data_IF_626099394833
#
_entry.id   IF_626099394833
#
_cell.length_a   1.000
_cell.length_b   1.000
_cell.length_c   1.000
_cell.angle_alpha   90.00
_cell.angle_beta   90.00
_cell.angle_gamma   90.00
#
_symmetry.space_group_name_H-M   'P 1'
#
loop_
_entity.id
_entity.type
_entity.pdbx_description
1 polymer ?
#
# COMPACT_ATOMS: atom_id res chain seq x y z
N UNK A 1 -10.14 3.36 -0.33
CA UNK A 1 -10.79 3.80 0.37
C UNK A 1 -9.41 5.18 1.58
N UNK A 2 -9.87 6.70 1.47
CA UNK A 2 -9.43 7.33 1.21
C UNK A 2 -8.93 7.27 3.26
N UNK A 3 -7.87 7.81 3.28
CA UNK A 3 -6.90 8.22 4.72
C UNK A 3 -5.97 9.66 4.60
N UNK A 4 -6.96 10.40 4.87
CA UNK A 4 -6.47 11.88 5.26
C UNK A 4 -5.29 12.07 6.38
N UNK A 5 -4.72 13.32 6.28
CA UNK A 5 -3.57 13.94 7.09
C UNK A 5 -3.98 13.18 8.93
N UNK A 6 -2.89 13.20 9.79
CA UNK A 6 -2.85 12.47 11.20
C UNK A 6 -4.12 11.64 11.17
N UNK A 7 -3.38 10.80 10.94
CA UNK A 7 -4.26 9.27 11.32
C UNK A 7 -4.00 8.11 11.70
N UNK A 8 -4.24 7.40 12.48
CA UNK A 8 -3.65 6.03 12.90
C UNK A 8 -5.11 5.13 12.31
N UNK A 9 -4.40 4.21 11.47
CA UNK A 9 -5.70 2.88 10.97
C UNK A 9 -5.07 1.75 12.40
N UNK A 10 -5.63 0.98 12.93
CA UNK A 10 -4.77 0.19 13.84
C UNK A 10 -5.73 -1.23 13.89
N UNK A 11 -5.47 -2.55 13.33
CA UNK A 11 -6.06 -3.38 13.51
C UNK A 11 -6.25 -4.36 14.88
N UNK A 12 -7.00 -4.82 15.51
CA UNK A 12 -6.96 -5.14 16.48
C UNK A 12 -6.84 -6.77 16.63
N UNK A 13 -6.01 -7.75 17.14
CA UNK A 13 -5.12 -8.93 16.87
C UNK A 13 -5.30 -9.12 15.79
N UNK A 14 -6.05 -10.16 15.00
CA UNK A 14 -6.28 -10.38 13.88
C UNK A 14 -7.44 -10.01 13.04
N UNK A 15 -8.26 -9.66 13.69
CA UNK A 15 -9.42 -8.94 13.07
C UNK A 15 -9.46 -7.76 12.19
N UNK A 16 -8.45 -7.20 12.01
CA UNK A 16 -8.37 -5.65 11.52
C UNK A 16 -8.03 -6.25 9.81
N UNK A 17 -8.74 -6.79 9.42
CA UNK A 17 -9.17 -7.41 7.72
C UNK A 17 -9.98 -6.55 6.93
N UNK A 18 -9.21 -5.84 5.90
CA UNK A 18 -9.73 -4.77 4.30
C UNK A 18 -9.70 -5.65 3.53
N UNK A 19 -11.06 -6.14 2.95
CA UNK A 19 -11.35 -7.15 1.52
C UNK A 19 -12.12 -6.27 0.40
N UNK A 20 -11.38 -6.61 -0.24
CA UNK A 20 -11.82 -5.75 -2.08
C UNK A 20 -11.91 -4.83 -1.78
N UNK A 21 -11.15 -3.95 -1.04
CA UNK A 21 -10.51 -2.46 -1.31
C UNK A 21 -9.34 -1.75 -0.63
N UNK A 22 -7.84 -1.48 -1.24
CA UNK A 22 -7.16 -1.16 -0.89
C UNK A 22 -7.31 0.79 -0.33
N UNK A 23 -6.19 1.02 0.33
CA UNK A 23 -5.77 2.44 0.65
C UNK A 23 -5.49 3.50 0.69
N UNK A 24 -6.07 4.65 -0.07
CA UNK A 24 -5.70 5.81 -0.80
C UNK A 24 -5.53 6.72 0.51
N UNK A 25 -3.81 7.34 0.69
CA UNK A 25 -3.39 7.73 1.62
C UNK A 25 -3.16 9.16 0.77
N UNK A 26 -3.55 9.98 1.78
CA UNK A 26 -3.73 11.68 1.10
C UNK A 26 -3.45 12.36 2.52
N UNK A 27 -1.65 13.08 2.03
CA UNK A 27 -1.90 14.24 3.05
C UNK A 27 -0.74 13.11 3.76
N UNK A 28 0.10 13.88 5.27
CA UNK A 28 0.96 13.83 6.04
C UNK A 28 0.63 13.27 7.05
N UNK A 29 1.72 12.37 8.05
CA UNK A 29 1.35 12.19 8.89
C UNK A 29 0.42 10.76 9.29
N UNK A 30 0.52 9.82 8.57
CA UNK A 30 -0.78 8.82 8.61
C UNK A 30 0.52 7.14 9.16
N UNK A 31 -0.13 6.64 10.37
CA UNK A 31 0.46 5.15 10.63
C UNK A 31 -1.03 4.35 9.93
N UNK A 32 -0.30 3.44 9.41
CA UNK A 32 -1.20 2.11 9.17
C UNK A 32 -0.71 1.01 9.85
N UNK A 33 -1.23 0.28 11.22
CA UNK A 33 -0.47 -0.29 11.43
C UNK A 33 -1.49 -1.97 12.00
N UNK A 34 -1.08 -3.44 12.03
CA UNK A 34 -1.77 -4.61 12.19
C UNK A 34 -2.92 -4.58 11.38
N UNK A 35 -2.71 -4.32 9.91
CA UNK A 35 -3.67 -4.42 8.95
C UNK A 35 -3.94 -5.35 8.11
N UNK A 36 -4.66 -6.23 7.49
CA UNK A 36 -4.71 -7.24 6.14
C UNK A 36 -5.39 -6.73 5.71
N UNK A 37 -4.51 -6.18 4.37
CA UNK A 37 -5.29 -5.91 2.89
C UNK A 37 -5.18 -7.23 1.99
N UNK A 38 -6.54 -7.78 1.70
CA UNK A 38 -6.85 -8.62 0.71
C UNK A 38 -7.65 -8.76 -0.38
N UNK A 39 -7.98 -9.65 -1.10
CA UNK A 39 -8.89 -10.49 -2.33
C UNK A 39 -9.65 -8.85 -2.85
N UNK A 40 -8.23 -8.20 -3.53
CA UNK A 40 -8.90 -6.95 -3.91
C UNK A 40 -8.44 -7.62 -5.68
N UNK A 41 -9.58 -7.98 -6.49
CA UNK A 41 -9.43 -8.42 -7.70
C UNK A 41 -8.18 -8.90 -8.10
N UNK A 42 -7.41 -10.15 -7.75
CA UNK A 42 -6.75 -10.78 -7.74
C UNK A 42 -6.05 -11.23 -9.28
N UNK A 43 -7.10 -11.24 -10.37
CA UNK A 43 -7.60 -11.61 -11.51
C UNK A 43 -7.24 -10.94 -12.74
N UNK A 44 -7.19 -9.27 -12.08
CA UNK A 44 -7.45 -8.32 -12.79
C UNK A 44 -6.10 -7.21 -12.80
N UNK A 45 -5.18 -7.08 -13.56
CA UNK A 45 -4.17 -6.30 -13.62
C UNK A 45 -5.15 -4.60 -13.99
N UNK A 46 -5.02 -3.77 -13.19
CA UNK A 46 -5.37 -2.56 -13.15
C UNK A 46 -6.82 -2.73 -12.14
N UNK A 47 -7.14 -4.18 -11.98
CA UNK A 47 -8.31 -4.15 -10.69
C UNK A 47 -8.51 -3.60 -9.27
N UNK A 48 -6.90 -2.93 -8.78
CA UNK A 48 -6.57 -2.03 -8.06
C UNK A 48 -5.05 -2.40 -6.73
N UNK A 49 -4.56 -1.26 -6.30
CA UNK A 49 -3.74 -1.64 -5.71
C UNK A 49 -4.03 -1.87 -4.19
N UNK A 50 -3.17 -2.23 -3.07
CA UNK A 50 -3.35 -2.64 -1.69
C UNK A 50 -3.23 -1.18 -1.33
N UNK A 51 -2.22 -0.22 -0.95
CA UNK A 51 -1.73 0.50 -0.39
C UNK A 51 -1.43 1.78 -1.65
N UNK A 52 -1.83 2.57 -2.22
CA UNK A 52 -1.45 3.89 -3.12
C UNK A 52 -1.55 5.39 -2.04
N UNK A 53 0.02 5.44 -1.88
CA UNK A 53 0.25 7.24 -2.12
C UNK A 53 0.30 8.04 -2.84
N UNK A 54 -0.82 8.92 -3.02
CA UNK A 54 -1.09 10.45 -3.22
C UNK A 54 0.01 11.41 -3.97
N UNK A 55 0.52 11.56 -2.49
CA UNK A 55 0.99 13.01 -2.75
C UNK A 55 0.26 13.88 -1.69
N UNK A 56 0.54 15.43 -1.18
CA UNK A 56 0.09 16.38 -1.09
C UNK A 56 0.06 16.79 -1.87
N UNK A 57 -0.54 18.05 -1.64
CA UNK A 57 -1.41 19.44 -2.59
C UNK A 57 -1.83 19.02 -3.67
N UNK A 58 -2.77 18.04 -3.64
CA UNK A 58 -3.43 17.19 -5.15
C UNK A 58 -2.72 16.21 -5.81
N UNK A 59 -1.51 16.15 -4.94
CA UNK A 59 -0.76 14.99 -5.67
C UNK A 59 0.87 15.24 -6.76
N UNK A 60 1.28 16.85 -5.80
CA UNK A 60 2.01 17.60 -6.70
C UNK A 60 3.23 17.53 -5.60
N UNK A 61 3.00 17.20 -4.21
CA UNK A 61 4.60 17.40 -3.45
C UNK A 61 4.28 16.26 -2.51
N UNK A 62 5.59 15.45 -2.49
CA UNK A 62 5.59 14.26 -1.42
C UNK A 62 5.66 14.25 -0.12
N UNK A 63 4.31 13.20 0.28
CA UNK A 63 4.03 13.13 1.49
C UNK A 63 5.21 13.12 2.86
N UNK A 64 5.08 13.25 4.16
CA UNK A 64 5.55 12.79 4.83
C UNK A 64 5.06 12.45 6.27
N UNK A 65 6.08 11.62 7.11
CA UNK A 65 5.69 10.86 8.32
C UNK A 65 4.23 10.15 7.88
N UNK A 66 5.11 8.99 6.94
CA UNK A 66 4.15 7.31 6.71
C UNK A 66 4.89 6.32 7.61
N UNK A 67 4.08 5.82 8.40
CA UNK A 67 4.14 4.57 8.87
C UNK A 67 3.76 3.47 8.53
N UNK A 68 4.16 2.18 7.99
CA UNK A 68 3.53 1.11 7.39
C UNK A 68 4.06 0.31 8.37
N UNK A 69 3.66 -0.40 9.36
CA UNK A 69 3.82 -1.64 10.40
C UNK A 69 3.08 -2.80 10.50
N UNK A 70 3.56 -3.15 10.53
CA UNK A 70 2.95 -4.81 10.33
C UNK A 70 1.76 -5.18 9.99
N UNK A 71 1.72 -4.59 8.14
CA UNK A 71 0.90 -4.44 7.57
C UNK A 71 0.97 -6.28 6.52
N UNK A 72 -0.14 -6.56 6.63
CA UNK A 72 -0.02 -7.88 5.79
C UNK A 72 -0.82 -7.52 4.31
N UNK A 73 -0.43 -7.55 2.81
CA UNK A 73 -1.11 -7.38 1.40
C UNK A 73 -0.82 -9.43 1.41
N UNK A 74 -1.82 -10.02 0.65
CA UNK A 74 -1.97 -11.20 -0.22
C UNK A 74 -2.98 -10.73 -0.99
N UNK A 75 -3.17 -11.64 -2.29
CA UNK A 75 -3.89 -11.69 -3.08
C UNK A 75 -5.05 -10.04 -3.56
N UNK A 76 -4.05 -9.61 -4.49
CA UNK A 76 -4.55 -8.21 -5.03
C UNK A 76 -4.46 -8.25 -6.32
N UNK A 77 -4.74 -7.18 -7.75
CA UNK A 77 -4.71 -7.22 -8.74
C UNK A 77 -3.33 -6.57 -9.13
N UNK A 78 -3.29 -5.70 -8.97
CA UNK A 78 -1.92 -4.95 -9.09
C UNK A 78 -1.09 -4.86 -7.50
N UNK A 79 -1.11 -3.34 -7.88
CA UNK A 79 0.51 -2.92 -6.61
C UNK A 79 0.51 -3.53 -5.33
N UNK A 80 1.07 -3.70 -4.52
CA UNK A 80 0.96 -3.94 -3.14
C UNK A 80 1.14 -3.01 -2.14
N UNK A 81 2.17 -1.79 -2.88
CA UNK A 81 2.70 -0.45 -2.42
C UNK A 81 3.23 -0.06 -3.61
N UNK A 82 2.32 1.32 -4.00
CA UNK A 82 2.69 2.57 -5.41
C UNK A 82 2.17 3.80 -4.17
N UNK A 83 4.05 4.36 -5.10
CA UNK A 83 3.58 6.13 -4.65
C UNK A 83 3.23 7.14 -6.38
N UNK A 84 2.53 7.72 -6.12
CA UNK A 84 1.99 8.22 -7.78
C UNK A 84 3.51 9.67 -7.61
N UNK A 85 3.51 10.01 -8.66
CA UNK A 85 4.85 10.96 -9.13
C UNK A 85 5.19 11.58 -8.07
N UNK A 86 4.47 12.46 -6.95
CA UNK A 86 5.06 12.91 -5.85
C UNK A 86 5.72 12.42 -4.97
N UNK A 87 5.33 11.05 -4.82
CA UNK A 87 6.20 10.34 -4.08
C UNK A 87 6.13 10.41 -2.25
N UNK A 88 7.38 10.24 -1.56
CA UNK A 88 7.38 10.11 -0.32
C UNK A 88 8.87 10.53 0.46
N UNK A 89 8.93 11.60 0.92
CA UNK A 89 9.93 12.33 1.68
C UNK A 89 10.66 11.09 2.74
N UNK A 90 9.55 10.79 3.51
CA UNK A 90 9.89 9.76 4.85
C UNK A 90 8.36 9.03 5.06
N UNK A 91 9.57 8.05 5.10
CA UNK A 91 8.02 6.51 4.86
C UNK A 91 9.42 5.59 5.76
N UNK A 92 8.59 4.64 6.78
CA UNK A 92 8.81 3.14 7.17
C UNK A 92 8.13 2.65 6.95
N UNK A 93 8.51 1.21 6.33
CA UNK A 93 7.74 0.06 6.11
C UNK A 93 8.55 -1.09 7.40
N UNK A 94 7.57 -1.26 7.97
CA UNK A 94 8.53 -2.21 9.34
C UNK A 94 7.43 -3.60 9.45
N UNK A 95 8.13 -4.36 9.42
CA UNK A 95 7.97 -6.37 10.33
C UNK A 95 6.28 -6.05 9.32
N UNK A 96 6.25 -6.16 7.87
CA UNK A 96 5.03 -6.29 7.19
C UNK A 96 5.75 -7.03 6.58
N UNK A 97 4.09 -8.32 6.24
CA UNK A 97 4.56 -9.43 5.15
C UNK A 97 3.61 -8.87 3.37
N UNK A 98 4.66 -8.87 2.26
CA UNK A 98 3.88 -8.65 1.40
C UNK A 98 3.41 -10.42 0.75
N UNK A 99 2.93 -11.53 0.74
CA UNK A 99 2.33 -12.26 0.14
C UNK A 99 2.09 -12.64 -0.97
N UNK A 100 3.46 -12.91 -2.05
CA UNK A 100 3.37 -13.05 -3.47
C UNK A 100 2.41 -14.47 -3.85
N UNK A 101 1.79 -14.88 -3.04
CA UNK A 101 1.44 -16.27 -3.80
C UNK A 101 -0.20 -15.60 -4.22
N UNK A 102 -0.70 -15.88 -5.34
CA UNK A 102 -1.69 -15.88 -6.31
C UNK A 102 -2.10 -17.03 -7.00
N UNK A 103 -3.67 -16.48 -7.35
CA UNK A 103 -4.27 -17.88 -8.48
C UNK A 103 -3.60 -17.56 -9.83
N UNK A 104 -4.01 -16.03 -9.83
CA UNK A 104 -3.84 -15.47 -11.26
C UNK A 104 -2.48 -14.14 -11.53
N UNK A 105 -1.26 -15.10 -11.52
CA UNK A 105 0.27 -14.20 -11.68
C UNK A 105 -0.07 -13.54 -13.55
N UNK A 106 0.68 -12.54 -14.04
CA UNK A 106 1.52 -12.04 -14.84
C UNK A 106 1.99 -13.13 -15.55
N UNK A 107 2.79 -13.45 -14.70
CA UNK A 107 4.44 -15.27 -15.53
C UNK A 107 3.37 -16.21 -15.32
N UNK A 108 2.42 -16.31 -15.30
CA UNK A 108 1.33 -17.49 -15.12
C UNK A 108 2.09 -18.88 -14.24
N UNK A 109 2.14 -18.20 -13.34
CA UNK A 109 3.50 -19.70 -12.01
C UNK A 109 2.64 -19.22 -11.02
N UNK A 110 1.85 -18.77 -10.27
CA UNK A 110 1.56 -18.26 -9.04
C UNK A 110 2.26 -17.49 -8.39
N UNK A 111 2.86 -16.86 -8.53
CA UNK A 111 4.20 -15.54 -8.64
C UNK A 111 3.70 -14.20 -8.96
N UNK A 112 3.01 -13.04 -7.71
CA UNK A 112 3.13 -11.78 -8.13
C UNK A 112 3.99 -11.08 -8.30
N UNK A 113 3.69 -10.36 -9.78
CA UNK A 113 4.89 -9.74 -10.19
C UNK A 113 4.33 -7.98 -9.97
N UNK A 114 3.37 -7.29 -9.63
CA UNK A 114 3.30 -6.37 -9.18
C UNK A 114 3.49 -6.17 -7.51
N UNK A 115 4.71 -6.16 -6.96
CA UNK A 115 4.89 -5.87 -5.45
C UNK A 115 4.86 -4.09 -5.17
N UNK A 116 6.14 -3.92 -5.18
CA UNK A 116 6.54 -2.26 -5.16
C UNK A 116 6.58 -1.28 -6.32
N UNK A 117 5.75 -0.39 -6.50
CA UNK A 117 6.33 0.69 -7.36
C UNK A 117 6.77 2.02 -6.36
N UNK A 118 7.85 2.76 -6.44
CA UNK A 118 8.62 3.91 -6.04
C UNK A 118 9.00 4.94 -6.99
N UNK A 119 8.24 5.64 -7.46
CA UNK A 119 7.91 6.18 -8.76
C UNK A 119 8.93 7.53 -8.84
N UNK A 120 8.39 8.82 -7.65
CA UNK A 120 8.77 10.45 -7.94
C UNK A 120 10.31 10.47 -7.76
N UNK A 121 10.63 11.68 -7.93
CA UNK A 121 11.97 12.31 -7.48
C UNK A 121 12.20 12.18 -6.31
N UNK A 122 11.34 12.72 -5.29
CA UNK A 122 11.63 12.99 -3.87
C UNK A 122 11.38 11.61 -2.78
N UNK A 123 11.53 10.26 -3.46
CA UNK A 123 11.56 9.05 -2.43
C UNK A 123 12.66 8.88 -1.44
N UNK A 124 11.91 8.92 -0.13
CA UNK A 124 13.32 8.13 1.20
C UNK A 124 12.12 7.31 1.84
N UNK A 125 12.82 6.21 1.72
CA UNK A 125 11.75 5.41 2.92
C UNK A 125 13.13 4.10 3.18
N UNK A 126 12.47 3.54 4.48
CA UNK A 126 13.51 2.74 5.19
C UNK A 126 12.04 1.82 5.09
N UNK A 127 12.76 0.17 5.11
CA UNK A 127 12.28 -1.04 4.53
C UNK A 127 13.21 -2.42 5.44
#
# INVERSE_FOLDING_TARGET
MTVGSNKTLRGIGTAGVIIGKGLWLNEDNIIIQNVHITELNRHLVWGGDAIYLQGTNGGSQAMNKIWLDHVKVSRVGRQFLTTNAASVSTMTISNSDFDGRTDYSASCDGRHYWSFIFYGKNTRFSM
#
